data_IF_368333638416
#
_entry.id   IF_368333638416
#
_cell.length_a   1.000
_cell.length_b   1.000
_cell.length_c   1.000
_cell.angle_alpha   90.00
_cell.angle_beta   90.00
_cell.angle_gamma   90.00
#
_symmetry.space_group_name_H-M   'P 1'
#
loop_
_entity.id
_entity.type
_entity.pdbx_description
1 polymer ?
#
# COMPACT_ATOMS: atom_id res chain seq x y z
N UNK A 1 -22.73 -92.92 -15.76
CA UNK A 1 -22.60 -91.76 -14.32
C UNK A 1 -22.32 -90.47 -14.70
N UNK A 2 -23.39 -89.23 -15.03
CA UNK A 2 -22.35 -87.96 -15.22
C UNK A 2 -22.49 -86.86 -14.40
N UNK A 3 -21.38 -86.35 -13.82
CA UNK A 3 -21.18 -85.18 -12.95
C UNK A 3 -20.89 -84.21 -13.55
N UNK A 4 -22.00 -83.49 -13.39
CA UNK A 4 -22.39 -81.85 -13.61
C UNK A 4 -21.10 -80.91 -13.13
N UNK A 5 -20.57 -80.70 -14.73
CA UNK A 5 -19.76 -79.44 -14.61
C UNK A 5 -20.12 -78.23 -14.14
N UNK A 6 -19.80 -77.68 -13.46
CA UNK A 6 -19.91 -76.43 -12.51
C UNK A 6 -19.61 -75.37 -13.12
N UNK A 7 -20.03 -74.45 -14.32
CA UNK A 7 -19.73 -73.03 -14.91
C UNK A 7 -19.55 -72.30 -13.66
N UNK A 8 -18.55 -71.87 -13.26
CA UNK A 8 -18.34 -70.49 -12.38
C UNK A 8 -18.24 -69.11 -13.36
N UNK A 9 -19.10 -68.27 -13.27
CA UNK A 9 -18.94 -67.38 -14.11
C UNK A 9 -17.78 -66.13 -14.05
N UNK A 10 -17.23 -66.63 -14.31
CA UNK A 10 -16.43 -65.71 -14.16
C UNK A 10 -16.45 -64.03 -13.92
N UNK A 11 -16.04 -63.63 -12.89
CA UNK A 11 -16.66 -61.84 -11.95
C UNK A 11 -15.72 -61.59 -13.19
N UNK A 12 -16.56 -60.94 -14.20
CA UNK A 12 -15.92 -59.38 -14.55
C UNK A 12 -15.46 -58.57 -13.54
N UNK A 13 -14.20 -58.18 -13.88
CA UNK A 13 -13.53 -57.18 -12.76
C UNK A 13 -13.89 -56.05 -14.04
N UNK A 14 -15.03 -55.15 -13.67
CA UNK A 14 -15.55 -53.98 -14.30
C UNK A 14 -14.27 -53.24 -14.05
N UNK A 15 -13.02 -52.92 -14.61
CA UNK A 15 -12.11 -51.52 -14.33
C UNK A 15 -13.06 -50.62 -15.00
N UNK A 16 -13.61 -49.96 -13.73
CA UNK A 16 -13.82 -48.19 -14.66
C UNK A 16 -12.31 -47.47 -13.95
N UNK A 17 -11.38 -47.28 -15.27
CA UNK A 17 -9.85 -46.50 -15.15
C UNK A 17 -11.38 -45.12 -14.93
N UNK A 18 -10.62 -44.15 -14.15
CA UNK A 18 -11.38 -42.63 -14.20
C UNK A 18 -11.00 -42.39 -15.46
N UNK A 19 -11.73 -41.67 -16.52
CA UNK A 19 -11.20 -40.78 -17.47
C UNK A 19 -10.64 -39.45 -16.60
N UNK A 20 -9.96 -39.08 -16.58
CA UNK A 20 -8.81 -38.03 -16.04
C UNK A 20 -9.03 -36.56 -17.01
N UNK A 21 -9.07 -37.09 -18.09
CA UNK A 21 -8.98 -35.93 -19.33
C UNK A 21 -9.90 -34.85 -18.96
N UNK A 22 -11.61 -35.01 -18.71
CA UNK A 22 -12.32 -34.25 -18.48
C UNK A 22 -11.70 -32.92 -17.45
N UNK A 23 -11.20 -33.95 -16.47
CA UNK A 23 -10.89 -33.29 -15.15
C UNK A 23 -9.71 -32.59 -15.30
N UNK A 24 -8.80 -33.07 -15.92
CA UNK A 24 -7.71 -32.22 -16.23
C UNK A 24 -8.11 -30.42 -17.46
N UNK A 25 -8.77 -30.79 -18.09
CA UNK A 25 -9.48 -29.87 -19.27
C UNK A 25 -9.71 -28.61 -17.86
N UNK A 26 -10.58 -29.19 -17.25
CA UNK A 26 -11.24 -27.87 -16.17
C UNK A 26 -10.37 -27.26 -15.23
N UNK A 27 -9.01 -27.91 -15.00
CA UNK A 27 -7.69 -27.54 -13.81
C UNK A 27 -7.24 -26.53 -14.79
N UNK A 28 -7.08 -27.08 -16.19
CA UNK A 28 -6.24 -26.14 -17.16
C UNK A 28 -7.26 -24.62 -17.44
N UNK A 29 -8.27 -25.07 -17.66
CA UNK A 29 -9.67 -23.64 -18.16
C UNK A 29 -9.58 -22.78 -16.65
N UNK A 30 -9.33 -23.22 -15.46
CA UNK A 30 -9.65 -22.64 -14.25
C UNK A 30 -8.15 -21.97 -13.88
N UNK A 31 -6.91 -22.70 -14.35
CA UNK A 31 -5.59 -21.77 -14.43
C UNK A 31 -5.55 -20.63 -15.38
N UNK A 32 -5.91 -20.89 -16.47
CA UNK A 32 -5.51 -19.76 -17.66
C UNK A 32 -6.86 -18.98 -17.03
N UNK A 33 -7.78 -18.44 -15.95
CA UNK A 33 -8.89 -18.27 -15.64
C UNK A 33 -8.03 -17.53 -14.70
N UNK A 34 -7.85 -18.07 -13.68
CA UNK A 34 -6.63 -17.21 -12.38
C UNK A 34 -5.56 -16.49 -13.09
N UNK A 35 -4.85 -16.94 -14.10
CA UNK A 35 -3.72 -16.10 -15.00
C UNK A 35 -3.96 -14.75 -15.46
N UNK A 36 -5.03 -14.83 -16.13
CA UNK A 36 -6.20 -13.35 -16.77
C UNK A 36 -6.47 -12.72 -15.57
N UNK A 37 -7.22 -13.02 -14.20
CA UNK A 37 -6.97 -12.51 -13.42
C UNK A 37 -6.64 -11.98 -12.54
N UNK A 38 -5.61 -12.00 -12.64
CA UNK A 38 -4.35 -11.56 -11.84
C UNK A 38 -3.87 -10.37 -11.95
N UNK A 39 -3.59 -10.09 -13.11
CA UNK A 39 -3.60 -8.57 -13.56
C UNK A 39 -4.04 -7.51 -13.14
N UNK A 40 -5.31 -8.15 -13.20
CA UNK A 40 -6.55 -7.42 -13.15
C UNK A 40 -6.59 -6.52 -11.56
N UNK A 41 -6.45 -7.45 -10.52
CA UNK A 41 -6.26 -7.31 -9.12
C UNK A 41 -5.26 -6.40 -8.86
N UNK A 42 -3.99 -6.73 -9.61
CA UNK A 42 -3.16 -5.24 -9.57
C UNK A 42 -2.85 -4.17 -9.67
N UNK A 43 -4.40 -3.44 -9.46
CA UNK A 43 -4.74 -1.98 -10.18
C UNK A 43 -5.26 -1.62 -8.59
N UNK A 44 -4.88 -2.05 -7.50
CA UNK A 44 -5.06 -1.33 -6.60
C UNK A 44 -3.80 -0.83 -6.20
N UNK A 45 -3.99 0.43 -5.76
CA UNK A 45 -2.87 1.61 -5.40
C UNK A 45 -1.92 2.06 -6.24
N UNK A 46 -2.64 2.94 -7.13
CA UNK A 46 -1.35 3.59 -7.84
C UNK A 46 -0.70 4.52 -6.96
N UNK A 47 0.10 4.12 -6.23
CA UNK A 47 0.74 4.69 -5.25
C UNK A 47 1.68 5.39 -6.53
N UNK A 48 1.51 6.52 -6.92
CA UNK A 48 2.07 7.27 -7.90
C UNK A 48 3.73 7.86 -6.89
N UNK A 49 4.65 6.54 -6.87
CA UNK A 49 5.95 7.38 -6.76
C UNK A 49 5.68 8.22 -7.69
N UNK A 50 5.97 9.86 -7.71
CA UNK A 50 6.74 10.47 -8.49
C UNK A 50 7.81 10.28 -9.68
N UNK A 51 7.44 9.46 -10.41
CA UNK A 51 8.90 9.20 -11.01
C UNK A 51 9.58 10.49 -11.59
N UNK A 52 10.78 10.42 -11.39
CA UNK A 52 11.72 12.12 -11.83
C UNK A 52 11.30 12.39 -13.05
N UNK A 53 9.98 12.75 -13.48
CA UNK A 53 9.94 13.45 -15.33
C UNK A 53 11.28 14.29 -15.24
N UNK A 54 12.14 13.82 -16.23
CA UNK A 54 13.36 14.56 -16.76
C UNK A 54 13.02 16.05 -17.67
N UNK A 55 11.61 16.35 -17.61
CA UNK A 55 10.84 17.35 -18.44
C UNK A 55 9.97 18.55 -17.75
N UNK A 56 9.99 18.63 -16.50
CA UNK A 56 9.17 19.66 -16.31
C UNK A 56 10.07 21.17 -15.77
N UNK A 57 10.21 22.10 -16.73
CA UNK A 57 11.72 23.26 -16.68
C UNK A 57 10.76 24.15 -15.41
N UNK A 58 11.48 24.14 -14.85
CA UNK A 58 11.45 25.83 -14.34
C UNK A 58 10.31 26.43 -13.36
N UNK A 59 9.86 25.32 -12.28
CA UNK A 59 9.63 25.94 -11.51
C UNK A 59 10.70 26.15 -10.40
N UNK A 60 10.71 27.70 -9.26
CA UNK A 60 12.21 26.84 -8.34
C UNK A 60 11.35 26.11 -7.47
N UNK A 61 11.95 24.96 -6.45
CA UNK A 61 11.23 24.14 -5.53
C UNK A 61 10.71 24.81 -5.02
N UNK A 62 9.16 24.75 -4.43
CA UNK A 62 8.86 25.66 -3.77
C UNK A 62 8.83 24.71 -2.16
N UNK A 63 9.75 25.47 -1.64
CA UNK A 63 10.62 24.41 -0.14
C UNK A 63 9.11 23.84 0.60
N UNK A 64 9.40 22.59 0.47
CA UNK A 64 9.18 21.59 0.51
C UNK A 64 8.13 21.60 2.01
N UNK A 65 7.30 22.11 2.92
CA UNK A 65 6.73 21.92 4.52
C UNK A 65 7.53 20.93 4.65
N UNK A 66 7.92 20.98 5.91
CA UNK A 66 8.21 19.72 6.96
C UNK A 66 7.95 19.96 8.38
N UNK A 67 7.01 19.23 9.00
CA UNK A 67 6.36 19.18 10.06
C UNK A 67 7.21 18.22 11.08
N UNK A 68 7.95 18.47 11.98
CA UNK A 68 8.83 17.66 13.09
C UNK A 68 7.71 17.78 13.98
N UNK A 69 7.83 16.25 14.83
CA UNK A 69 7.68 15.84 15.96
C UNK A 69 8.25 14.77 17.30
N UNK A 70 8.75 15.59 17.30
CA UNK A 70 10.11 15.19 18.54
C UNK A 70 9.45 13.93 19.73
N UNK A 71 9.95 13.20 20.21
CA UNK A 71 9.98 12.43 21.41
C UNK A 71 9.35 13.16 22.86
N UNK A 72 9.56 14.67 22.63
CA UNK A 72 9.54 15.45 23.64
C UNK A 72 7.90 15.98 23.38
N UNK A 73 7.04 15.66 22.55
CA UNK A 73 5.54 16.37 22.48
C UNK A 73 5.97 17.49 21.77
N UNK A 74 7.04 18.11 21.38
CA UNK A 74 7.35 19.24 19.91
C UNK A 74 6.78 19.76 19.11
N UNK A 75 6.06 19.95 18.46
CA UNK A 75 5.90 20.20 17.05
C UNK A 75 6.79 21.11 16.52
N UNK A 76 7.17 21.28 15.64
CA UNK A 76 7.28 22.39 14.94
C UNK A 76 7.33 22.11 13.79
N UNK A 77 7.36 23.47 13.11
CA UNK A 77 6.91 23.43 11.18
C UNK A 77 8.02 24.37 10.83
N UNK A 78 8.87 23.68 9.47
CA UNK A 78 9.99 24.69 8.86
C UNK A 78 10.78 25.06 10.00
N UNK A 79 11.07 24.26 10.95
CA UNK A 79 12.04 24.86 12.15
C UNK A 79 11.51 26.00 13.33
N UNK A 80 10.17 26.27 13.04
CA UNK A 80 9.18 27.28 14.35
C UNK A 80 8.73 26.28 14.53
N UNK A 81 8.83 26.63 16.34
CA UNK A 81 7.33 25.46 17.38
C UNK A 81 6.40 26.22 17.14
N UNK A 82 5.17 25.37 17.17
CA UNK A 82 4.08 25.49 16.57
C UNK A 82 3.32 24.64 18.16
N UNK A 83 2.68 24.83 18.87
CA UNK A 83 1.86 24.41 19.74
C UNK A 83 0.69 23.51 19.15
N UNK A 84 0.56 22.39 19.53
CA UNK A 84 -0.42 21.54 19.21
C UNK A 84 -2.28 22.26 18.60
N UNK A 85 -2.24 23.22 19.62
CA UNK A 85 -3.88 23.39 19.78
C UNK A 85 -3.92 24.80 18.48
N UNK A 86 -2.96 25.26 18.02
CA UNK A 86 -2.61 26.25 17.07
C UNK A 86 -2.17 25.53 15.70
N UNK A 87 -1.87 24.15 15.85
CA UNK A 87 -1.40 23.82 14.28
C UNK A 87 -1.99 24.20 13.40
N UNK A 88 -3.22 23.53 13.78
CA UNK A 88 -4.26 23.99 12.40
C UNK A 88 -4.30 25.46 11.80
N UNK A 89 -4.10 26.12 12.58
CA UNK A 89 -4.52 27.53 12.42
C UNK A 89 -3.51 28.11 11.45
N UNK A 90 -1.81 27.56 12.20
CA UNK A 90 -0.46 28.09 11.59
C UNK A 90 -0.52 26.98 10.12
N UNK A 91 -1.19 25.78 10.20
CA UNK A 91 -1.21 24.99 8.48
C UNK A 91 -2.09 26.00 7.74
N UNK A 92 -2.74 26.22 8.15
CA UNK A 92 -3.78 27.40 7.01
C UNK A 92 -2.94 28.28 6.87
N UNK A 93 -2.55 29.18 7.64
CA UNK A 93 -1.94 30.48 7.00
C UNK A 93 -0.57 30.16 5.94
N UNK A 94 0.09 29.10 6.43
CA UNK A 94 1.10 28.85 5.65
C UNK A 94 0.51 28.18 4.35
N UNK A 95 -0.71 27.31 4.28
CA UNK A 95 -0.66 26.57 3.04
C UNK A 95 -1.58 27.62 1.94
N UNK A 96 -2.35 28.74 2.85
CA UNK A 96 -3.37 30.17 2.10
C UNK A 96 -2.95 30.26 0.33
N UNK A 97 -1.70 30.25 0.48
CA UNK A 97 -1.05 31.25 -0.54
C UNK A 97 -0.17 29.87 -1.70
N UNK A 98 -0.45 28.61 -1.17
CA UNK A 98 0.36 27.82 -1.54
C UNK A 98 -0.31 26.80 -2.47
N UNK A 99 -0.11 26.70 -3.74
CA UNK A 99 -0.62 25.83 -5.13
C UNK A 99 -0.61 24.31 -4.65
N UNK A 100 0.93 24.43 -4.05
CA UNK A 100 1.14 22.71 -3.34
C UNK A 100 0.57 22.37 -2.04
N UNK A 101 -0.15 21.70 -1.91
CA UNK A 101 -0.84 21.11 -0.50
C UNK A 101 -0.26 20.13 0.02
N UNK A 102 1.00 19.86 -0.26
CA UNK A 102 1.71 18.73 0.30
C UNK A 102 2.37 18.80 1.40
N UNK A 103 2.42 18.50 2.63
CA UNK A 103 2.83 18.28 3.82
C UNK A 103 3.81 17.38 3.87
N UNK A 104 5.07 16.90 4.46
CA UNK A 104 6.04 15.91 5.28
C UNK A 104 5.67 15.95 6.37
N UNK A 105 5.19 14.90 7.20
CA UNK A 105 5.57 14.76 8.73
C UNK A 105 6.83 13.97 8.87
N UNK A 106 7.81 14.20 9.81
CA UNK A 106 8.80 13.59 10.52
C UNK A 106 8.02 12.78 12.26
N UNK A 107 8.13 12.00 12.52
CA UNK A 107 7.87 11.69 13.60
C UNK A 107 8.78 10.57 14.77
N UNK A 108 9.14 11.02 15.52
CA UNK A 108 9.80 10.10 16.15
C UNK A 108 9.19 8.90 16.47
N UNK A 109 10.19 7.83 16.42
CA UNK A 109 9.46 6.40 16.77
C UNK A 109 9.07 6.22 17.81
N UNK A 110 9.34 6.70 19.00
CA UNK A 110 9.05 6.75 20.54
C UNK A 110 7.12 7.10 20.68
N UNK A 111 6.89 8.02 20.00
CA UNK A 111 5.70 8.73 19.92
C UNK A 111 4.77 7.71 19.79
N UNK A 112 3.10 7.81 20.79
CA UNK A 112 2.11 7.09 20.76
C UNK A 112 1.88 7.02 19.28
N UNK A 113 1.27 6.40 18.79
CA UNK A 113 0.47 6.15 17.09
C UNK A 113 -0.54 7.15 17.04
N UNK A 114 -1.29 7.22 18.16
CA UNK A 114 -2.75 8.51 18.35
C UNK A 114 -2.23 9.84 19.00
N UNK A 115 -0.91 10.47 18.65
CA UNK A 115 -0.58 11.36 18.99
C UNK A 115 -0.13 12.08 17.29
N UNK A 116 0.31 11.41 16.45
CA UNK A 116 0.29 10.96 15.18
C UNK A 116 -0.69 11.43 14.33
N UNK A 117 -1.45 10.52 14.48
CA UNK A 117 -3.00 10.71 13.97
C UNK A 117 -3.39 11.86 14.55
N UNK A 118 -3.52 12.69 15.43
CA UNK A 118 -3.98 14.07 16.02
C UNK A 118 -3.51 15.10 15.14
N UNK A 119 -1.87 15.10 15.00
CA UNK A 119 -1.07 15.81 13.68
C UNK A 119 -1.58 15.68 12.50
N UNK A 120 -1.75 14.32 12.41
CA UNK A 120 -2.63 14.13 10.75
C UNK A 120 -3.75 15.01 10.42
N UNK A 121 -4.85 14.70 11.29
CA UNK A 121 -6.12 15.12 11.12
C UNK A 121 -5.75 16.63 11.31
N UNK A 122 -5.35 17.47 12.30
CA UNK A 122 -5.28 19.01 12.28
C UNK A 122 -4.49 19.20 10.64
N UNK A 123 -3.93 18.32 10.05
CA UNK A 123 -3.56 18.95 8.86
C UNK A 123 -4.56 18.79 7.87
N UNK A 124 -5.05 17.43 7.99
CA UNK A 124 -6.53 17.46 6.70
C UNK A 124 -7.33 18.78 7.36
N UNK A 125 -7.70 18.92 8.48
CA UNK A 125 -8.15 20.11 8.64
C UNK A 125 -7.89 21.93 8.17
N UNK A 126 -6.73 21.28 8.15
CA UNK A 126 -6.02 22.86 7.41
C UNK A 126 -6.64 22.72 5.56
N UNK A 127 -6.50 21.84 5.35
CA UNK A 127 -7.31 22.01 3.96
C UNK A 127 -5.88 21.23 3.03
N UNK A 128 -5.04 20.75 3.51
CA UNK A 128 -3.58 20.05 3.14
C UNK A 128 -3.98 18.46 2.66
N UNK A 129 -4.00 18.63 0.97
CA UNK A 129 -4.71 17.37 0.40
C UNK A 129 -3.77 16.25 0.14
N UNK A 130 -2.26 16.05 0.44
CA UNK A 130 -1.05 15.17 0.61
C UNK A 130 -0.19 15.30 1.73
N UNK A 131 -0.10 14.10 2.33
CA UNK A 131 0.65 14.14 3.40
C UNK A 131 1.62 12.93 3.35
N UNK A 132 2.64 13.19 3.28
CA UNK A 132 3.93 12.45 3.16
C UNK A 132 4.58 11.90 4.38
N UNK A 133 4.76 10.50 5.03
CA UNK A 133 5.77 10.49 6.14
C UNK A 133 6.97 9.90 5.99
N UNK A 134 7.87 11.12 6.47
CA UNK A 134 9.37 10.42 6.45
C UNK A 134 9.81 9.45 7.56
N UNK A 135 10.15 8.54 7.31
CA UNK A 135 10.58 7.07 8.43
C UNK A 135 11.87 7.72 8.62
N UNK A 136 12.54 7.31 9.61
CA UNK A 136 13.94 7.17 10.15
C UNK A 136 14.85 6.45 9.11
N UNK A 137 14.56 5.41 8.45
CA UNK A 137 14.95 4.51 7.40
C UNK A 137 15.22 6.02 6.44
N UNK A 138 14.51 6.68 5.68
CA UNK A 138 14.63 7.36 4.93
C UNK A 138 15.23 8.46 5.34
N UNK A 139 15.67 9.50 6.50
CA UNK A 139 16.50 10.27 6.81
C UNK A 139 17.49 9.32 6.96
N UNK A 140 18.42 8.70 7.26
CA UNK A 140 19.37 7.67 7.12
C UNK A 140 20.41 7.99 5.97
N UNK A 141 19.19 7.31 4.81
CA UNK A 141 19.42 7.37 3.35
C UNK A 141 19.91 8.93 2.77
N UNK A 142 19.28 10.02 3.33
CA UNK A 142 20.02 11.60 3.06
C UNK A 142 21.02 11.54 3.43
N UNK A 143 21.16 11.39 5.18
CA UNK A 143 22.14 11.57 5.91
C UNK A 143 23.83 11.35 5.07
N UNK A 144 23.30 10.06 3.85
CA UNK A 144 24.60 9.09 3.48
C UNK A 144 25.22 9.71 1.82
N UNK A 145 24.78 10.94 1.28
CA UNK A 145 24.89 11.40 0.28
C UNK A 145 25.31 13.18 0.88
#
# INVERSE_FOLDING_TARGET
MRLNGVVRPAAGRLQIEPNITPLIDVLLVLLIIFMAALPLTQKGLDVKTPAPDPTTETSPPSPSIVLEYSADGLVTVNKQRVDLPQLQSVLTDVFQNRRDKTLFISADGSLPYGRVVGVIDAARGAGISRVGVITESMRAAKERK
#
